data_IF_400650286444
#
_entry.id   IF_400650286444
#
_cell.length_a   1.000
_cell.length_b   1.000
_cell.length_c   1.000
_cell.angle_alpha   90.00
_cell.angle_beta   90.00
_cell.angle_gamma   90.00
#
_symmetry.space_group_name_H-M   'P 1'
#
loop_
_entity.id
_entity.type
_entity.pdbx_description
1 polymer ?
#
# COMPACT_ATOMS: atom_id res chain seq x y z
N UNK A 1 -24.62 -21.00 -6.03
CA UNK A 1 -23.76 -21.18 -4.21
C UNK A 1 -23.47 -19.55 -4.01
N UNK A 2 -24.09 -20.08 -2.59
CA UNK A 2 -24.11 -18.42 -1.59
C UNK A 2 -23.37 -19.36 -0.41
N UNK A 3 -22.62 -18.65 0.26
CA UNK A 3 -22.43 -18.77 2.15
C UNK A 3 -23.35 -17.64 3.11
N UNK A 4 -23.66 -17.80 3.72
CA UNK A 4 -24.41 -17.06 5.02
C UNK A 4 -23.90 -17.90 6.61
N UNK A 5 -23.51 -16.14 7.00
CA UNK A 5 -23.10 -16.71 8.39
C UNK A 5 -24.55 -16.58 9.49
N UNK A 6 -24.48 -17.59 9.92
CA UNK A 6 -26.27 -17.19 11.08
C UNK A 6 -25.55 -16.33 12.19
N UNK A 7 -25.87 -15.25 12.14
CA UNK A 7 -25.88 -14.25 13.72
C UNK A 7 -26.96 -14.15 14.44
N UNK A 8 -27.85 -15.04 14.11
CA UNK A 8 -28.94 -14.69 14.49
C UNK A 8 -30.70 -15.72 14.29
N UNK A 9 -31.64 -15.64 15.17
CA UNK A 9 -32.63 -16.76 14.52
C UNK A 9 -32.84 -16.54 13.22
N UNK A 10 -32.66 -15.15 12.56
CA UNK A 10 -33.36 -14.72 11.31
C UNK A 10 -32.29 -14.28 11.01
N UNK A 11 -30.86 -13.89 10.96
CA UNK A 11 -30.23 -12.74 10.52
C UNK A 11 -29.16 -13.38 9.91
N UNK A 12 -28.61 -12.98 9.02
CA UNK A 12 -27.53 -13.55 8.26
C UNK A 12 -26.91 -12.81 7.77
N UNK A 13 -25.51 -13.06 7.57
CA UNK A 13 -24.26 -12.30 7.06
C UNK A 13 -23.77 -12.76 6.03
N UNK A 14 -23.43 -12.15 5.16
CA UNK A 14 -22.93 -13.28 3.31
C UNK A 14 -21.34 -13.30 3.75
N UNK A 15 -21.58 -14.44 3.90
CA UNK A 15 -20.14 -15.20 3.94
C UNK A 15 -19.14 -14.85 2.75
N UNK A 16 -20.00 -15.48 1.76
CA UNK A 16 -19.25 -15.60 0.41
C UNK A 16 -20.22 -15.60 -0.76
N UNK A 17 -19.95 -14.68 -2.05
CA UNK A 17 -20.80 -14.58 -2.83
C UNK A 17 -21.70 -12.98 -2.99
N UNK A 18 -20.93 -11.85 -2.22
CA UNK A 18 -21.29 -10.97 -2.09
C UNK A 18 -21.38 -10.34 -3.69
N UNK A 19 -20.45 -11.02 -4.65
CA UNK A 19 -20.55 -9.85 -5.89
C UNK A 19 -21.68 -10.82 -6.61
N UNK A 20 -21.98 -12.05 -6.24
CA UNK A 20 -23.45 -12.50 -6.88
C UNK A 20 -24.45 -12.15 -6.30
N UNK A 21 -24.33 -11.60 -5.19
CA UNK A 21 -26.03 -11.20 -4.74
C UNK A 21 -25.94 -9.85 -5.18
N UNK A 22 -24.61 -8.95 -5.56
CA UNK A 22 -25.40 -7.37 -5.75
C UNK A 22 -25.02 -7.58 -7.40
N UNK A 23 -24.79 -8.35 -8.09
CA UNK A 23 -25.19 -8.85 -9.52
C UNK A 23 -26.72 -9.11 -10.08
N UNK A 24 -26.95 -10.26 -9.16
CA UNK A 24 -28.39 -10.25 -8.99
C UNK A 24 -29.78 -9.14 -8.36
N UNK A 25 -29.13 -8.68 -7.57
CA UNK A 25 -30.04 -7.56 -7.15
C UNK A 25 -30.55 -6.48 -7.96
N UNK A 26 -28.97 -6.19 -8.72
CA UNK A 26 -28.51 -4.85 -9.83
C UNK A 26 -29.68 -5.80 -11.03
N UNK A 27 -29.20 -6.61 -11.53
CA UNK A 27 -29.91 -7.33 -13.08
C UNK A 27 -31.38 -7.00 -12.47
N UNK A 28 -32.44 -7.61 -11.40
CA UNK A 28 -33.49 -7.34 -10.80
C UNK A 28 -33.78 -6.09 -11.01
N UNK A 29 -33.40 -5.17 -10.34
CA UNK A 29 -33.41 -3.55 -10.58
C UNK A 29 -33.35 -2.09 -11.95
N UNK A 30 -33.29 -3.41 -13.20
CA UNK A 30 -33.07 -2.62 -13.87
C UNK A 30 -31.60 -1.74 -14.15
N UNK A 31 -30.73 -2.12 -13.29
CA UNK A 31 -29.06 -1.32 -13.29
C UNK A 31 -28.08 -1.72 -14.27
N UNK A 32 -28.61 -2.75 -15.27
CA UNK A 32 -27.43 -3.31 -16.39
C UNK A 32 -28.18 -3.98 -17.19
N UNK A 33 -28.40 -3.87 -18.22
CA UNK A 33 -28.52 -5.15 -19.57
C UNK A 33 -27.93 -6.74 -19.75
N UNK A 34 -28.35 -7.80 -19.73
CA UNK A 34 -27.32 -8.96 -20.06
C UNK A 34 -28.16 -8.72 -21.70
N UNK A 35 -27.34 -9.80 -22.26
CA UNK A 35 -27.61 -10.13 -23.59
C UNK A 35 -27.85 -11.46 -24.03
N UNK A 36 -29.13 -11.79 -24.63
CA UNK A 36 -30.08 -12.37 -25.00
C UNK A 36 -29.38 -13.56 -25.82
N UNK A 37 -29.85 -14.85 -26.54
CA UNK A 37 -29.56 -15.97 -27.60
C UNK A 37 -28.94 -15.41 -28.83
N UNK A 38 -29.52 -14.37 -28.90
CA UNK A 38 -29.16 -13.20 -30.27
C UNK A 38 -28.44 -12.20 -30.50
N UNK A 39 -27.49 -12.12 -28.73
CA UNK A 39 -27.27 -11.40 -28.48
C UNK A 39 -27.58 -9.55 -28.36
N UNK A 40 -28.63 -9.37 -28.10
CA UNK A 40 -29.73 -8.41 -28.07
C UNK A 40 -29.73 -8.14 -26.86
N UNK A 41 -29.69 -6.73 -26.47
CA UNK A 41 -29.56 -6.50 -24.61
C UNK A 41 -31.35 -5.91 -23.92
N UNK A 42 -31.11 -7.20 -23.07
CA UNK A 42 -32.44 -7.30 -22.44
C UNK A 42 -32.05 -6.63 -20.99
N UNK A 43 -32.68 -5.77 -20.46
CA UNK A 43 -33.10 -5.62 -19.17
C UNK A 43 -34.53 -5.83 -18.70
N UNK A 44 -34.03 -6.81 -16.89
CA UNK A 44 -35.43 -7.02 -16.52
C UNK A 44 -36.90 -6.71 -16.76
N UNK A 45 -36.91 -5.61 -16.41
CA UNK A 45 -38.10 -5.04 -16.50
C UNK A 45 -39.17 -4.88 -17.77
N UNK A 46 -37.99 -4.49 -19.33
CA UNK A 46 -38.77 -5.09 -20.60
C UNK A 46 -38.62 -6.76 -20.72
N UNK A 47 -38.06 -7.41 -19.84
CA UNK A 47 -38.27 -9.01 -20.36
C UNK A 47 -39.72 -9.52 -20.50
N UNK A 48 -40.10 -10.78 -21.68
CA UNK A 48 -40.88 -11.01 -21.00
C UNK A 48 -41.34 -12.27 -20.13
N UNK A 49 -42.51 -12.26 -19.49
CA UNK A 49 -42.87 -12.51 -18.23
C UNK A 49 -42.72 -14.18 -17.70
N UNK A 50 -42.59 -14.67 -18.64
CA UNK A 50 -41.80 -16.16 -18.58
C UNK A 50 -40.49 -16.00 -18.25
N UNK A 51 -40.02 -15.47 -18.65
CA UNK A 51 -38.55 -15.49 -18.63
C UNK A 51 -38.00 -14.29 -17.01
N UNK A 52 -39.05 -13.28 -17.21
CA UNK A 52 -38.66 -12.80 -15.54
C UNK A 52 -39.05 -13.76 -14.57
N UNK A 53 -40.07 -14.59 -14.51
CA UNK A 53 -40.69 -16.05 -13.66
C UNK A 53 -39.00 -16.87 -13.68
N UNK A 54 -39.19 -17.52 -14.56
CA UNK A 54 -37.73 -18.00 -14.99
C UNK A 54 -36.29 -17.85 -14.16
N UNK A 55 -36.35 -16.68 -14.04
CA UNK A 55 -35.29 -16.49 -13.09
C UNK A 55 -35.91 -15.89 -11.58
N UNK A 56 -36.94 -15.32 -11.13
CA UNK A 56 -36.92 -15.23 -10.00
C UNK A 56 -37.13 -16.45 -9.28
N UNK A 57 -37.89 -17.57 -9.98
CA UNK A 57 -38.06 -18.95 -9.70
C UNK A 57 -36.68 -19.89 -9.23
N UNK A 58 -35.61 -19.08 -9.78
CA UNK A 58 -34.21 -19.88 -9.86
C UNK A 58 -33.61 -20.34 -8.70
N UNK A 59 -33.68 -21.57 -8.25
CA UNK A 59 -33.29 -22.19 -7.16
C UNK A 59 -31.84 -21.99 -6.91
N UNK A 60 -31.77 -20.76 -5.60
CA UNK A 60 -30.03 -20.54 -5.29
C UNK A 60 -29.57 -21.80 -4.19
N UNK A 61 -28.46 -22.57 -4.42
CA UNK A 61 -28.02 -22.73 -3.67
C UNK A 61 -27.32 -22.08 -2.96
N UNK A 62 -27.79 -22.29 -1.16
CA UNK A 62 -27.25 -21.27 -0.19
C UNK A 62 -26.61 -22.76 0.79
N UNK A 63 -25.63 -22.43 1.64
CA UNK A 63 -25.24 -22.68 2.92
C UNK A 63 -25.22 -21.97 3.84
N UNK A 64 -25.52 -22.21 4.56
CA UNK A 64 -25.77 -21.67 6.17
C UNK A 64 -24.60 -22.27 7.21
N UNK A 65 -24.02 -21.52 7.40
CA UNK A 65 -23.01 -21.45 8.27
C UNK A 65 -23.03 -20.39 9.83
N UNK A 66 -22.95 -21.46 10.98
CA UNK A 66 -22.72 -22.03 12.15
C UNK A 66 -21.65 -22.03 12.77
N UNK A 67 -20.55 -21.03 13.15
CA UNK A 67 -19.68 -21.63 14.56
C UNK A 67 -19.26 -20.05 15.45
N UNK A 68 -17.99 -20.29 15.36
CA UNK A 68 -17.06 -19.52 16.49
C UNK A 68 -16.58 -18.30 15.08
N UNK A 69 -16.08 -17.26 15.80
CA UNK A 69 -15.17 -16.28 14.98
C UNK A 69 -14.57 -17.29 14.34
N UNK A 70 -13.54 -17.52 15.36
CA UNK A 70 -12.15 -18.35 14.69
C UNK A 70 -12.81 -19.29 14.09
N UNK A 71 -13.75 -19.90 13.67
CA UNK A 71 -14.18 -21.34 12.69
C UNK A 71 -14.68 -21.02 11.56
N UNK A 72 -15.29 -19.35 11.77
CA UNK A 72 -15.79 -18.49 10.73
C UNK A 72 -14.80 -18.14 9.15
N UNK A 73 -13.37 -17.32 10.33
CA UNK A 73 -12.67 -17.18 9.89
C UNK A 73 -11.74 -18.38 8.92
N UNK A 74 -11.31 -19.43 9.75
CA UNK A 74 -10.71 -20.30 9.00
C UNK A 74 -11.59 -20.98 7.70
N UNK A 75 -13.23 -20.86 7.93
CA UNK A 75 -13.79 -21.56 6.62
C UNK A 75 -13.65 -20.26 5.69
N UNK A 76 -13.74 -19.20 5.66
CA UNK A 76 -13.61 -18.08 4.81
C UNK A 76 -12.25 -18.29 4.36
N UNK A 77 -11.31 -18.59 4.55
CA UNK A 77 -9.78 -18.83 3.96
C UNK A 77 -10.26 -19.80 3.14
N UNK A 78 -10.49 -21.00 3.80
CA UNK A 78 -10.86 -22.00 2.90
C UNK A 78 -11.03 -22.23 1.43
N UNK A 79 -13.03 -21.30 1.67
CA UNK A 79 -13.43 -21.06 0.33
C UNK A 79 -13.10 -19.71 -0.10
N UNK A 80 -12.13 -19.17 0.10
CA UNK A 80 -11.33 -18.17 -0.61
C UNK A 80 -10.31 -18.41 -1.58
N UNK A 81 -9.76 -19.82 -1.53
CA UNK A 81 -8.75 -20.88 -1.75
C UNK A 81 -8.57 -20.71 -3.57
N UNK A 82 -9.95 -20.85 -4.10
CA UNK A 82 -10.19 -21.24 -5.45
C UNK A 82 -10.76 -20.50 -6.35
N UNK A 83 -10.83 -18.99 -5.53
CA UNK A 83 -10.86 -17.97 -6.17
C UNK A 83 -10.25 -16.78 -6.38
N UNK A 84 -10.07 -15.53 -6.73
CA UNK A 84 -8.88 -14.38 -6.36
C UNK A 84 -8.96 -14.26 -4.90
N UNK A 85 -7.64 -14.70 -4.36
CA UNK A 85 -7.80 -13.90 -2.86
C UNK A 85 -7.71 -13.02 -2.52
N UNK A 86 -8.43 -12.66 -1.32
CA UNK A 86 -9.03 -11.85 -0.72
C UNK A 86 -7.63 -11.30 0.50
N UNK A 87 -7.29 -9.85 0.17
CA UNK A 87 -6.32 -9.31 0.72
C UNK A 87 -6.93 -9.56 2.61
N UNK A 88 -6.04 -8.42 3.49
CA UNK A 88 -6.09 -9.47 5.06
C UNK A 88 -7.68 -8.03 5.55
N UNK A 89 -7.96 -7.04 5.20
CA UNK A 89 -8.63 -5.92 5.12
C UNK A 89 -10.20 -6.98 4.98
N UNK A 90 -10.27 -7.21 3.86
CA UNK A 90 -11.11 -7.97 3.08
C UNK A 90 -11.87 -9.44 4.20
N UNK A 91 -10.53 -9.70 4.74
CA UNK A 91 -10.82 -11.14 5.38
C UNK A 91 -10.93 -10.51 6.74
N UNK A 92 -11.08 -9.24 7.39
CA UNK A 92 -11.16 -8.61 8.76
C UNK A 92 -12.66 -8.41 8.80
N UNK A 93 -13.35 -7.81 7.70
CA UNK A 93 -14.45 -7.59 7.31
C UNK A 93 -15.25 -8.03 7.65
N UNK A 94 -14.90 -9.51 6.82
CA UNK A 94 -16.21 -10.61 7.06
C UNK A 94 -16.16 -11.12 8.34
N UNK A 95 -15.10 -10.99 9.37
CA UNK A 95 -14.79 -11.72 10.65
C UNK A 95 -15.64 -10.41 11.50
N UNK A 96 -15.54 -9.20 11.41
CA UNK A 96 -15.93 -8.47 12.64
C UNK A 96 -16.75 -7.71 11.28
N UNK A 97 -17.75 -7.97 11.11
CA UNK A 97 -18.54 -7.47 10.24
C UNK A 97 -19.98 -6.68 11.44
N UNK A 98 -20.80 -5.53 10.60
CA UNK A 98 -21.35 -4.89 11.69
C UNK A 98 -21.83 -3.40 11.20
N UNK A 99 -22.69 -2.32 11.86
CA UNK A 99 -22.46 -1.43 11.56
C UNK A 99 -21.79 -0.56 11.16
N UNK A 100 -20.54 -0.61 12.11
CA UNK A 100 -19.43 0.27 11.99
C UNK A 100 -18.88 0.28 10.39
N UNK A 101 -18.75 -1.35 10.39
CA UNK A 101 -17.94 -2.55 9.06
C UNK A 101 -18.54 -1.47 7.91
N UNK A 102 -20.15 -1.21 7.69
CA UNK A 102 -21.13 -1.04 6.94
C UNK A 102 -20.33 0.40 6.35
N UNK A 103 -20.33 1.14 7.23
CA UNK A 103 -20.06 2.67 7.00
C UNK A 103 -18.71 3.16 6.85
N UNK A 104 -17.66 2.25 7.60
CA UNK A 104 -16.13 2.32 7.25
C UNK A 104 -16.02 2.32 5.38
N UNK A 105 -17.13 0.56 5.10
CA UNK A 105 -17.18 0.67 3.63
C UNK A 105 -17.27 1.69 2.68
N UNK A 106 -18.70 1.97 3.15
CA UNK A 106 -19.27 3.44 2.14
C UNK A 106 -18.66 4.74 2.22
N UNK A 107 -17.82 5.12 3.64
CA UNK A 107 -16.51 5.50 3.25
C UNK A 107 -15.52 5.77 2.36
N UNK A 108 -14.61 4.86 2.80
CA UNK A 108 -12.86 4.51 2.09
C UNK A 108 -13.31 3.57 1.68
N UNK A 109 -14.74 2.99 1.41
CA UNK A 109 -14.20 1.70 -0.26
C UNK A 109 -15.43 2.16 -1.13
N UNK A 110 -15.65 3.33 -1.35
CA UNK A 110 -16.31 3.89 -2.46
C UNK A 110 -15.43 4.38 -3.85
N UNK A 111 -15.37 4.00 -4.52
CA UNK A 111 -14.56 3.91 -5.60
C UNK A 111 -15.36 5.79 -6.32
N UNK A 112 -16.61 6.23 -5.91
CA UNK A 112 -17.00 7.25 -6.35
C UNK A 112 -16.75 8.72 -5.33
N UNK A 113 -16.14 8.31 -3.77
CA UNK A 113 -16.04 9.34 -3.27
C UNK A 113 -15.32 10.61 -3.49
N UNK A 114 -15.15 11.79 -3.38
CA UNK A 114 -14.83 12.73 -4.15
C UNK A 114 -13.42 13.12 -3.62
N UNK A 115 -12.86 12.59 -2.30
CA UNK A 115 -11.52 12.51 -1.38
C UNK A 115 -10.59 11.58 -2.06
N UNK A 116 -11.27 10.73 -3.14
CA UNK A 116 -9.94 9.64 -3.58
C UNK A 116 -8.85 10.08 -3.89
N UNK A 117 -8.94 11.28 -5.44
CA UNK A 117 -7.83 11.80 -5.77
C UNK A 117 -6.74 12.26 -4.63
N UNK A 118 -7.26 13.18 -3.84
CA UNK A 118 -6.34 13.46 -2.69
C UNK A 118 -5.96 12.74 -1.94
N UNK A 119 -6.50 11.19 -1.57
CA UNK A 119 -6.31 9.91 -0.48
C UNK A 119 -5.06 9.40 -1.09
N UNK A 120 -5.35 9.37 -2.72
CA UNK A 120 -4.56 8.85 -3.57
C UNK A 120 -2.77 9.15 -3.73
N UNK A 121 -2.93 10.32 -3.69
CA UNK A 121 -1.39 11.06 -3.32
C UNK A 121 -0.58 10.32 -2.35
N UNK A 122 -1.02 10.21 -1.32
CA UNK A 122 -0.58 9.37 0.03
C UNK A 122 -0.70 8.38 0.57
N UNK A 123 -2.02 7.29 -0.10
CA UNK A 123 -2.26 6.22 0.13
C UNK A 123 -2.30 5.29 -1.02
N UNK A 124 -1.31 4.37 -0.92
CA UNK A 124 -1.28 3.11 -2.22
C UNK A 124 -2.04 2.23 -2.26
N UNK A 125 -2.99 1.97 -3.37
CA UNK A 125 -4.07 1.48 -3.74
C UNK A 125 -4.93 1.82 -3.96
N UNK A 126 -6.25 0.57 -3.72
CA UNK A 126 -7.41 1.34 -4.56
C UNK A 126 -8.68 1.49 -3.23
N UNK A 127 -9.75 2.37 -3.47
CA UNK A 127 -10.57 2.20 -3.01
C UNK A 127 -11.33 0.77 -2.99
N UNK A 128 -11.38 -0.32 -4.21
CA UNK A 128 -11.93 -0.99 -4.72
C UNK A 128 -11.84 -2.20 -3.91
N UNK A 129 -9.91 -2.17 -3.50
CA UNK A 129 -9.47 -3.15 -2.28
C UNK A 129 -9.62 -2.63 -1.58
N UNK A 130 -10.03 -1.82 -1.07
CA UNK A 130 -10.27 -1.33 0.48
C UNK A 130 -8.55 -0.63 1.04
N UNK A 131 -7.96 -0.65 0.10
CA UNK A 131 -6.85 0.10 0.32
C UNK A 131 -6.78 1.37 1.70
N UNK A 132 -7.63 1.87 1.00
CA UNK A 132 -8.23 3.44 2.18
C UNK A 132 -8.21 2.90 3.50
N UNK A 133 -9.05 1.87 3.74
CA UNK A 133 -9.85 1.66 4.42
C UNK A 133 -9.15 0.93 5.57
N UNK A 134 -8.07 0.18 5.25
CA UNK A 134 -7.15 -0.73 5.97
C UNK A 134 -6.07 0.43 6.35
N UNK A 135 -6.04 0.86 5.49
CA UNK A 135 -4.67 2.11 6.34
C UNK A 135 -5.44 3.05 7.13
N UNK A 136 -6.40 3.60 7.00
CA UNK A 136 -7.72 4.49 7.98
C UNK A 136 -7.25 3.37 9.16
N UNK A 137 -7.75 2.22 9.18
CA UNK A 137 -7.99 1.19 10.43
C UNK A 137 -6.36 1.42 10.56
N UNK A 138 -5.26 1.05 10.12
CA UNK A 138 -4.11 0.37 10.62
C UNK A 138 -3.48 1.97 11.31
N UNK A 139 -3.55 2.88 10.90
CA UNK A 139 -2.94 4.32 11.37
C UNK A 139 -4.20 4.95 13.18
N UNK A 140 -5.45 4.63 13.10
CA UNK A 140 -6.06 4.57 14.10
C UNK A 140 -5.62 3.70 15.52
N UNK A 141 -5.69 2.52 14.93
CA UNK A 141 -5.49 1.42 15.74
C UNK A 141 -3.73 0.93 15.84
N UNK A 142 -2.83 1.86 15.31
CA UNK A 142 -1.54 1.68 15.78
C UNK A 142 -0.87 0.16 15.23
N UNK A 143 -1.79 -0.27 14.02
CA UNK A 143 -1.40 -1.85 13.29
C UNK A 143 -2.17 -2.49 13.61
N UNK A 144 -2.81 -2.39 14.97
CA UNK A 144 -3.99 -3.70 15.77
C UNK A 144 -5.49 -3.40 14.71
N UNK A 145 -5.32 -3.76 13.68
CA UNK A 145 -6.84 -3.42 13.00
C UNK A 145 -7.72 -4.62 13.81
N UNK A 146 -7.63 -5.88 13.57
CA UNK A 146 -8.48 -6.98 14.23
C UNK A 146 -8.39 -6.29 15.62
N UNK A 147 -8.47 -6.26 16.80
CA UNK A 147 -8.70 -5.45 17.87
C UNK A 147 -9.79 -4.43 18.00
N UNK A 148 -9.47 -3.19 16.99
CA UNK A 148 -10.00 -2.42 16.48
C UNK A 148 -11.35 -2.59 16.01
N UNK A 149 -11.52 -3.59 15.04
CA UNK A 149 -12.59 -3.53 13.96
C UNK A 149 -13.72 -4.41 15.46
N UNK A 150 -12.79 -5.23 16.12
CA UNK A 150 -13.93 -6.40 17.00
C UNK A 150 -14.35 -5.07 18.04
N UNK A 151 -13.33 -4.26 18.67
CA UNK A 151 -14.28 -3.54 19.69
C UNK A 151 -15.26 -2.42 19.25
N UNK A 152 -15.18 -1.87 17.77
CA UNK A 152 -16.11 -1.50 17.23
C UNK A 152 -16.94 -1.71 16.30
N UNK A 153 -17.37 -3.13 16.54
CA UNK A 153 -17.91 -3.17 14.96
C UNK A 153 -19.32 -2.80 15.19
N UNK A 154 -19.82 -2.82 16.58
CA UNK A 154 -21.57 -2.21 16.73
C UNK A 154 -21.47 -1.22 16.99
N UNK A 155 -20.76 -0.31 16.31
CA UNK A 155 -20.93 1.01 16.94
C UNK A 155 -21.59 1.33 15.48
N UNK A 156 -22.19 2.77 15.76
CA UNK A 156 -23.53 3.09 14.75
C UNK A 156 -22.57 4.48 13.73
N UNK A 157 -21.51 4.34 13.86
CA UNK A 157 -20.62 5.68 13.81
C UNK A 157 -19.00 5.10 13.63
N UNK A 158 -18.69 6.28 12.25
CA UNK A 158 -16.88 5.86 12.45
C UNK A 158 -16.28 7.26 12.37
N UNK A 159 -16.89 8.09 13.46
CA UNK A 159 -16.61 9.73 13.69
C UNK A 159 -14.95 9.28 14.17
N UNK A 160 -14.68 8.82 14.81
CA UNK A 160 -12.94 8.31 15.15
C UNK A 160 -12.21 8.28 14.21
N UNK A 161 -12.28 7.18 13.33
CA UNK A 161 -11.54 6.56 12.51
C UNK A 161 -11.59 7.41 11.16
N UNK A 162 -12.91 7.96 11.29
CA UNK A 162 -12.85 9.31 9.90
C UNK A 162 -12.05 10.47 10.10
N UNK A 163 -11.79 10.46 11.34
CA UNK A 163 -11.69 12.06 11.92
C UNK A 163 -9.72 11.76 11.99
N UNK A 164 -9.38 10.89 12.60
CA UNK A 164 -8.41 10.33 12.93
C UNK A 164 -7.01 10.38 11.48
N UNK A 165 -7.83 9.71 10.00
CA UNK A 165 -7.11 9.66 9.14
C UNK A 165 -7.30 10.90 8.39
N UNK A 166 -8.34 11.59 8.83
CA UNK A 166 -8.20 13.28 8.04
C UNK A 166 -7.62 14.39 8.76
N UNK A 167 -7.22 13.70 9.96
CA UNK A 167 -6.07 14.45 10.75
C UNK A 167 -4.32 14.13 10.57
N UNK A 168 -4.53 12.98 9.97
CA UNK A 168 -3.22 13.08 9.57
C UNK A 168 -2.49 13.26 7.70
N UNK A 169 -4.09 13.16 6.93
CA UNK A 169 -4.37 13.82 6.24
C UNK A 169 -3.89 15.24 5.61
N UNK A 170 -4.60 15.57 6.42
CA UNK A 170 -4.72 17.54 6.52
C UNK A 170 -3.33 17.75 7.19
N UNK A 171 -2.75 16.93 8.34
CA UNK A 171 -1.26 17.59 8.45
C UNK A 171 -0.12 17.44 7.29
N UNK A 172 -0.07 16.23 6.63
CA UNK A 172 0.90 16.41 5.81
C UNK A 172 0.44 17.27 5.01
N UNK A 173 -1.05 17.64 4.40
CA UNK A 173 -0.84 18.77 3.47
C UNK A 173 -0.94 20.22 4.19
N UNK A 174 -0.60 20.44 4.93
CA UNK A 174 -0.18 21.12 5.79
C UNK A 174 1.52 21.58 6.10
N UNK A 175 2.25 20.68 6.08
CA UNK A 175 3.99 20.51 5.91
C UNK A 175 4.07 20.82 4.52
N UNK A 176 3.86 19.56 3.95
CA UNK A 176 3.97 19.78 2.71
C UNK A 176 3.21 20.20 1.09
N UNK A 177 3.71 21.05 1.06
CA UNK A 177 2.60 21.68 0.05
C UNK A 177 3.07 21.74 -1.68
N UNK A 178 3.86 21.35 -1.71
CA UNK A 178 4.27 20.24 -3.38
C UNK A 178 3.95 18.80 -2.86
N UNK A 179 3.30 18.27 -3.52
CA UNK A 179 2.34 16.67 -3.90
C UNK A 179 3.51 16.34 -4.84
N UNK A 180 4.10 15.16 -4.25
CA UNK A 180 4.97 14.56 -5.43
C UNK A 180 4.49 13.05 -5.06
N UNK A 181 5.27 12.31 -6.11
CA UNK A 181 4.29 11.22 -6.91
C UNK A 181 5.04 9.63 -5.47
N UNK A 182 6.11 9.94 -4.99
CA UNK A 182 7.28 8.87 -4.22
C UNK A 182 6.35 9.60 -2.42
N UNK A 183 5.41 10.55 -2.24
CA UNK A 183 4.23 10.24 -1.42
C UNK A 183 3.51 9.46 -0.81
N UNK A 184 3.26 8.82 -1.94
CA UNK A 184 2.77 7.54 -2.44
C UNK A 184 2.86 6.61 -1.39
N UNK A 185 1.89 5.66 -0.44
CA UNK A 185 2.68 4.82 0.23
C UNK A 185 3.45 4.86 1.44
N UNK A 186 4.23 5.92 1.96
CA UNK A 186 4.91 6.72 2.99
C UNK A 186 4.41 5.72 4.14
N UNK A 187 4.91 5.78 5.43
CA UNK A 187 4.49 4.92 6.36
C UNK A 187 3.89 6.64 7.23
N UNK A 188 3.26 6.98 6.43
CA UNK A 188 2.34 8.44 7.12
C UNK A 188 1.68 8.37 8.38
N UNK A 189 1.03 7.03 9.16
CA UNK A 189 0.61 7.18 10.47
C UNK A 189 1.71 7.10 11.13
N UNK A 190 3.15 6.66 10.83
CA UNK A 190 3.99 6.66 11.89
C UNK A 190 4.67 7.67 12.02
N UNK A 191 4.93 8.21 11.43
CA UNK A 191 5.80 9.92 10.52
C UNK A 191 4.39 11.00 11.32
N UNK A 192 3.28 10.76 11.15
CA UNK A 192 2.64 11.87 12.01
C UNK A 192 2.82 11.60 13.76
N UNK A 193 2.44 10.27 14.10
CA UNK A 193 2.91 10.09 15.60
C UNK A 193 4.09 10.39 15.88
N UNK A 194 5.32 10.61 15.12
CA UNK A 194 6.81 10.92 15.44
C UNK A 194 6.71 12.39 15.25
N UNK A 195 5.95 13.20 14.33
CA UNK A 195 6.47 14.33 14.14
C UNK A 195 5.27 15.85 13.76
N UNK A 196 4.19 14.89 14.41
CA UNK A 196 2.69 15.92 14.17
C UNK A 196 3.02 17.40 15.38
N UNK A 197 3.39 17.20 16.24
CA UNK A 197 3.89 18.26 17.76
C UNK A 197 5.17 18.94 16.99
N UNK A 198 6.01 18.89 15.70
CA UNK A 198 6.97 19.94 15.66
C UNK A 198 6.13 20.73 14.65
N UNK A 199 6.71 21.59 15.02
CA UNK A 199 6.91 23.03 13.81
C UNK A 199 7.20 23.29 12.64
N UNK A 200 6.86 23.06 11.89
CA UNK A 200 7.11 23.15 10.32
C UNK A 200 7.14 24.39 9.72
N UNK A 201 7.89 24.95 9.18
CA UNK A 201 7.87 26.44 7.86
C UNK A 201 7.40 25.58 6.80
N UNK A 202 5.54 25.45 6.27
CA UNK A 202 5.83 25.19 4.48
C UNK A 202 6.61 25.72 3.74
N UNK A 203 6.96 26.89 3.72
CA UNK A 203 7.63 27.81 2.70
C UNK A 203 9.13 27.50 2.94
N UNK A 204 9.73 26.48 4.34
CA UNK A 204 11.02 26.33 3.95
C UNK A 204 10.61 24.70 3.63
N UNK A 205 9.99 24.35 4.23
CA UNK A 205 9.92 22.37 3.66
C UNK A 205 9.87 22.45 1.89
N UNK A 206 9.24 23.38 1.53
CA UNK A 206 8.82 23.18 -0.16
C UNK A 206 10.26 23.87 -0.41
N UNK A 207 10.90 24.34 -0.04
CA UNK A 207 12.17 24.79 -0.98
C UNK A 207 13.58 23.68 -0.85
N UNK A 208 13.09 23.07 0.75
CA UNK A 208 14.15 22.05 1.25
C UNK A 208 13.86 20.23 0.28
N UNK A 209 12.28 19.81 0.38
CA UNK A 209 11.94 19.28 -0.95
C UNK A 209 12.40 19.41 -2.28
N UNK A 210 12.13 20.75 -3.26
CA UNK A 210 12.65 21.32 -4.34
C UNK A 210 14.28 20.58 -4.33
N UNK A 211 15.17 21.37 -3.80
CA UNK A 211 16.63 21.30 -3.81
C UNK A 211 17.25 19.96 -3.24
N UNK A 212 16.45 18.83 -3.04
CA UNK A 212 17.11 17.63 -2.74
C UNK A 212 16.29 16.65 -4.05
N UNK A 213 15.06 16.97 -4.44
CA UNK A 213 14.39 16.40 -5.72
C UNK A 213 15.28 16.93 -6.46
N UNK A 214 15.54 18.20 -7.00
CA UNK A 214 16.53 18.64 -8.09
C UNK A 214 18.13 18.23 -7.56
N UNK A 215 18.44 17.52 -6.56
CA UNK A 215 20.09 17.55 -6.55
C UNK A 215 20.03 15.82 -7.39
N UNK A 216 21.37 15.72 -8.11
CA UNK A 216 20.97 14.32 -8.80
C UNK A 216 21.81 13.40 -7.69
N UNK A 217 22.78 13.07 -6.98
CA UNK A 217 23.17 12.70 -5.87
C UNK A 217 22.39 11.78 -5.36
N UNK A 218 20.93 12.72 -4.61
CA UNK A 218 19.61 12.03 -4.06
C UNK A 218 19.35 10.52 -4.92
N UNK A 219 19.39 9.18 -4.56
CA UNK A 219 18.70 8.60 -5.40
C UNK A 219 17.50 7.76 -4.84
N UNK A 220 17.19 7.65 -3.24
CA UNK A 220 16.00 7.81 -2.38
C UNK A 220 15.13 8.91 -2.44
N UNK A 221 14.40 8.62 -3.36
CA UNK A 221 13.28 10.28 -3.53
C UNK A 221 12.17 10.30 -2.05
N UNK A 222 12.25 8.87 -1.75
CA UNK A 222 11.03 8.40 -0.93
C UNK A 222 11.67 9.11 0.52
N UNK A 223 12.55 8.75 0.59
CA UNK A 223 13.24 9.27 1.98
C UNK A 223 13.74 10.81 2.38
N UNK A 224 13.57 11.34 1.08
CA UNK A 224 13.35 13.03 1.55
C UNK A 224 12.14 13.32 2.45
N UNK A 225 10.98 12.70 2.17
CA UNK A 225 10.05 13.45 3.19
C UNK A 225 10.21 13.25 4.19
N UNK A 226 10.36 12.18 5.26
CA UNK A 226 10.84 11.68 6.76
C UNK A 226 12.34 12.58 6.78
N UNK A 227 13.49 12.30 6.11
CA UNK A 227 14.71 13.51 6.40
C UNK A 227 14.26 14.94 6.52
N UNK A 228 13.41 15.48 5.70
CA UNK A 228 12.96 16.82 6.47
C UNK A 228 12.10 16.87 7.51
N UNK A 229 11.38 16.02 8.10
CA UNK A 229 10.61 15.56 8.94
C UNK A 229 11.46 15.59 10.15
N UNK A 230 12.46 14.99 9.86
CA UNK A 230 13.88 14.31 10.86
C UNK A 230 14.24 15.69 11.24
N UNK A 231 14.42 16.89 10.63
CA UNK A 231 15.39 18.02 10.90
C UNK A 231 16.77 18.02 10.14
N UNK A 232 16.72 17.08 8.79
CA UNK A 232 18.04 16.92 7.68
C UNK A 232 18.80 16.37 8.41
N UNK A 233 18.75 15.15 9.59
CA UNK A 233 20.06 14.53 10.24
C UNK A 233 20.79 13.01 9.59
N UNK A 234 19.16 12.23 9.55
CA UNK A 234 19.49 11.30 9.16
C UNK A 234 19.69 11.02 7.45
N UNK A 235 21.05 10.99 7.01
CA UNK A 235 21.27 11.41 5.28
C UNK A 235 21.42 9.77 5.11
N UNK A 236 21.17 8.93 5.78
CA UNK A 236 21.18 7.62 5.09
C UNK A 236 19.71 7.39 4.23
N UNK A 237 18.77 8.17 4.51
CA UNK A 237 17.05 7.96 4.05
C UNK A 237 17.31 8.39 2.81
N UNK A 238 18.49 9.53 2.34
CA UNK A 238 18.21 9.93 0.87
C UNK A 238 19.40 9.29 0.22
N UNK A 239 19.66 7.85 0.72
CA UNK A 239 20.96 7.31 -0.38
C UNK A 239 21.85 8.54 -1.20
N UNK A 240 22.58 8.97 -0.40
CA UNK A 240 23.57 9.92 -0.96
C UNK A 240 24.70 9.19 -1.92
N UNK A 241 24.66 9.24 -3.34
CA UNK A 241 25.77 8.57 -4.34
C UNK A 241 26.58 9.72 -3.62
N UNK A 242 27.46 9.31 -3.62
CA UNK A 242 28.92 10.08 -3.20
C UNK A 242 29.77 10.44 -4.24
N UNK A 243 29.81 9.71 -5.29
CA UNK A 243 29.92 9.21 -6.76
C UNK A 243 29.87 8.60 -7.74
N UNK A 244 29.91 9.37 -8.84
CA UNK A 244 29.22 8.10 -10.31
C UNK A 244 30.00 7.02 -10.58
N UNK A 245 29.42 6.43 -11.24
CA UNK A 245 29.97 5.06 -11.83
C UNK A 245 31.35 5.67 -12.96
N UNK A 246 30.87 6.31 -13.77
CA UNK A 246 32.32 6.75 -14.38
C UNK A 246 33.48 7.15 -13.59
N UNK A 247 33.05 8.17 -12.20
CA UNK A 247 34.41 8.89 -12.01
C UNK A 247 35.09 7.69 -10.99
N UNK A 248 34.15 6.60 -10.59
CA UNK A 248 34.56 5.10 -9.33
C UNK A 248 35.30 4.79 -10.47
N UNK A 249 34.93 4.28 -11.79
CA UNK A 249 35.68 3.18 -12.84
C UNK A 249 36.75 4.37 -13.42
N UNK A 250 36.83 5.65 -13.44
CA UNK A 250 38.23 5.98 -13.99
C UNK A 250 39.35 5.83 -13.32
N UNK A 251 38.76 5.91 -11.64
CA UNK A 251 40.01 5.78 -10.91
C UNK A 251 40.28 4.61 -10.72
N UNK A 252 39.24 3.56 -10.74
CA UNK A 252 39.64 2.06 -10.87
C UNK A 252 40.49 1.53 -11.61
N UNK A 253 40.61 2.24 -13.17
CA UNK A 253 41.38 2.08 -14.22
C UNK A 253 42.73 2.74 -14.05
N UNK A 254 43.01 3.64 -13.73
CA UNK A 254 44.23 4.91 -13.62
C UNK A 254 44.91 3.52 -12.27
N UNK A 255 44.40 3.34 -11.19
CA UNK A 255 45.06 2.75 -10.36
C UNK A 255 45.41 0.89 -10.65
N UNK A 256 44.45 0.13 -11.58
CA UNK A 256 44.52 -0.65 -12.15
C UNK A 256 45.78 -0.57 -13.53
N UNK A 257 46.14 0.27 -13.90
CA UNK A 257 46.92 0.27 -14.91
C UNK A 257 48.32 0.80 -13.92
N UNK A 258 48.54 1.57 -13.10
CA UNK A 258 49.66 1.72 -12.31
C UNK A 258 49.99 0.91 -11.65
N UNK A 259 49.42 -0.05 -11.16
CA UNK A 259 49.57 -1.47 -10.49
C UNK A 259 50.04 -2.31 -11.60
N UNK A 260 49.67 -2.74 -13.35
CA UNK A 260 50.07 -3.25 -14.29
C UNK A 260 51.39 -2.48 -14.55
N UNK A 261 51.74 -1.37 -14.24
CA UNK A 261 53.46 -0.73 -14.68
C UNK A 261 54.07 -1.46 -13.69
N UNK A 262 53.95 -1.08 -12.33
CA UNK A 262 54.56 -1.69 -11.22
C UNK A 262 54.62 -3.07 -11.03
N UNK A 263 53.92 -3.86 -11.67
CA UNK A 263 53.76 -5.51 -11.23
C UNK A 263 53.40 -6.10 -9.83
N UNK A 264 52.61 -4.86 -9.04
CA UNK A 264 51.84 -4.91 -7.86
C UNK A 264 50.68 -5.13 -7.75
N UNK A 265 49.94 -5.00 -7.02
CA UNK A 265 48.21 -5.43 -6.65
C UNK A 265 47.47 -3.88 -7.15
N UNK A 266 46.50 -3.65 -7.92
CA UNK A 266 46.31 -2.27 -7.70
C UNK A 266 45.17 -2.17 -6.76
N UNK A 267 45.28 -3.15 -5.50
CA UNK A 267 44.76 -2.87 -4.11
C UNK A 267 46.60 -1.80 -3.47
N UNK A 268 45.99 -0.55 -2.40
CA UNK A 268 46.87 -0.26 -1.84
C UNK A 268 47.57 -0.95 -0.76
N UNK A 269 46.99 -1.33 0.14
CA UNK A 269 47.08 -2.70 1.31
C UNK A 269 47.86 -3.48 0.85
N UNK A 270 47.10 -4.02 0.11
CA UNK A 270 47.72 -5.16 -0.75
C UNK A 270 49.02 -5.77 -1.38
N UNK A 271 49.26 -4.63 -1.93
CA UNK A 271 50.63 -4.03 -2.45
C UNK A 271 51.56 -4.05 -1.41
N UNK A 272 51.69 -3.82 0.01
CA UNK A 272 52.61 -3.48 1.02
C UNK A 272 52.21 -4.88 1.61
N UNK A 273 51.99 -5.91 1.72
CA UNK A 273 51.89 -7.30 2.60
C UNK A 273 52.80 -8.20 1.77
N UNK A 274 53.34 -9.39 2.31
CA UNK A 274 54.50 -10.00 2.20
C UNK A 274 53.64 -11.07 1.12
N UNK A 275 52.48 -11.61 1.31
CA UNK A 275 51.87 -12.74 0.80
C UNK A 275 51.65 -13.16 -1.00
N UNK A 276 51.07 -13.90 -0.98
CA UNK A 276 50.78 -14.21 -2.46
C UNK A 276 49.44 -13.15 -3.15
N UNK A 277 49.01 -12.44 -2.42
CA UNK A 277 48.20 -11.40 -2.49
C UNK A 277 48.34 -10.05 -3.66
N UNK A 278 49.89 -9.65 -2.67
CA UNK A 278 51.17 -8.56 -3.64
C UNK A 278 50.71 -8.14 -4.94
N UNK A 279 51.01 -9.20 -5.58
CA UNK A 279 50.68 -8.99 -7.33
C UNK A 279 49.16 -9.39 -7.42
N UNK A 280 48.18 -10.11 -6.85
CA UNK A 280 47.03 -10.47 -6.82
C UNK A 280 45.75 -8.92 -7.74
N UNK A 281 45.25 -8.92 -8.96
CA UNK A 281 44.13 -8.10 -9.17
C UNK A 281 42.78 -7.79 -8.46
N UNK A 282 42.16 -6.86 -7.88
CA UNK A 282 41.26 -6.82 -7.22
C UNK A 282 40.17 -5.86 -8.10
N UNK A 283 38.63 -7.03 -8.16
CA UNK A 283 37.57 -6.43 -9.20
C UNK A 283 37.30 -5.01 -8.46
N UNK A 284 36.65 -4.33 -9.22
CA UNK A 284 36.11 -2.93 -9.00
C UNK A 284 35.22 -2.98 -7.17
N UNK A 285 34.54 -4.02 -7.12
CA UNK A 285 33.89 -4.18 -6.15
C UNK A 285 34.65 -4.26 -4.63
N UNK A 286 36.02 -4.91 -4.93
CA UNK A 286 36.68 -5.13 -4.00
C UNK A 286 37.13 -4.14 -3.36
N UNK A 287 37.32 -2.93 -4.47
CA UNK A 287 38.36 -1.76 -4.51
C UNK A 287 37.55 -0.47 -3.65
N UNK A 288 36.36 -0.67 -3.99
CA UNK A 288 34.64 -0.09 -3.62
C UNK A 288 35.34 1.09 -2.51
N UNK A 289 36.19 0.95 -1.46
CA UNK A 289 36.31 1.58 -0.36
C UNK A 289 37.85 2.28 -0.68
N UNK A 290 39.39 2.06 -1.58
CA UNK A 290 40.16 2.68 -1.68
C UNK A 290 39.96 3.65 -2.85
N UNK A 291 38.67 3.52 -3.82
CA UNK A 291 37.98 4.40 -4.89
C UNK A 291 37.53 5.01 -4.11
N UNK A 292 36.88 5.06 -3.65
CA UNK A 292 35.96 6.30 -2.73
C UNK A 292 36.87 7.50 -1.68
N UNK A 293 38.13 6.71 -1.38
CA UNK A 293 39.51 7.52 -0.78
C UNK A 293 40.43 8.22 -1.60
N UNK A 294 40.34 7.73 -2.37
CA UNK A 294 41.06 8.12 -3.87
C UNK A 294 40.53 9.48 -4.71
N UNK A 295 39.61 9.45 -4.74
CA UNK A 295 38.70 10.25 -5.04
C UNK A 295 38.48 11.61 -4.13
N UNK A 296 38.83 11.44 -3.28
CA UNK A 296 38.71 12.34 -1.89
C UNK A 296 40.19 13.46 -2.01
N UNK A 297 40.89 12.46 -2.57
CA UNK A 297 42.78 13.37 -2.41
C UNK A 297 42.73 14.10 -3.74
#
# INVERSE_FOLDING_TARGET
>A
MIYFNKVGKDTFEVLDGQQRVTSLGRFITDKFAIKDENGMPQIFGNMAKDKQNKILETKLLIYECEGTESQIKEWFKTINIAGVPLNNQELLNAVYSGPFVTKAKEEFSNSQNANIQKWSAYVSGSANRQKFLECALDWVSKGNIGDYMSKHRKDKNIDELKKYFNTVIDWISSVFTDVESEMCGLEWGRLYEEHHTKKFNPAKVSAEVRKLYGDFFVKDKKGIFEYILGGNNDTKLLNIRIFDEPTKRAVYEKQTREAETKKKSNCSLCAVGHDANSSKRKSVVELAIQIISAIQV
#
